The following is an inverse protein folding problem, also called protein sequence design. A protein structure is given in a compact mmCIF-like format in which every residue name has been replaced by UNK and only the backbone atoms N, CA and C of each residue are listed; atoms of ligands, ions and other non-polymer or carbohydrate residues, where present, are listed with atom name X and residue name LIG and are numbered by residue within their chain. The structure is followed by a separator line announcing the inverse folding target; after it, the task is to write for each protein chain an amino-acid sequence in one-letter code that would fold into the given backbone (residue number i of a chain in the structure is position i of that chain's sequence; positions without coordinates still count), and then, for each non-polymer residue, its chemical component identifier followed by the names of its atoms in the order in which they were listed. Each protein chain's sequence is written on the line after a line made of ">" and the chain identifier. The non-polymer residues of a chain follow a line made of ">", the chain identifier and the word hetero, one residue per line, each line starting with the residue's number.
data_IF_648043969057
#
_entry.id   IF_648043969057
#
_cell.length_a   1.000
_cell.length_b   1.000
_cell.length_c   1.000
_cell.angle_alpha   90.00
_cell.angle_beta   90.00
_cell.angle_gamma   90.00
#
_symmetry.space_group_name_H-M   'P 1'
#
loop_
_entity.id
_entity.type
_entity.pdbx_description
1 polymer ?
#
# COMPACT_ATOMS: atom_id res chain seq x y z
N UNK A 1 7.32 30.95 43.28
CA UNK A 1 7.10 29.87 42.48
C UNK A 1 8.65 29.27 43.21
N UNK A 2 8.57 27.80 43.42
CA UNK A 2 8.97 26.81 44.07
C UNK A 2 10.46 26.76 43.55
N UNK A 3 11.53 26.57 44.18
CA UNK A 3 13.02 26.35 43.44
C UNK A 3 12.77 25.19 42.24
N UNK A 4 12.02 24.19 42.66
CA UNK A 4 11.60 23.02 41.92
C UNK A 4 11.17 23.49 40.35
N UNK A 5 10.06 24.23 40.59
CA UNK A 5 9.55 24.85 38.96
C UNK A 5 10.48 25.49 37.92
N UNK A 6 11.61 26.42 38.93
CA UNK A 6 12.56 27.10 38.57
C UNK A 6 13.27 26.21 37.63
N UNK A 7 13.95 24.89 38.28
CA UNK A 7 14.89 23.77 37.52
C UNK A 7 14.04 23.50 36.42
N UNK A 8 12.31 23.05 36.82
CA UNK A 8 11.94 22.28 35.80
C UNK A 8 11.73 23.11 33.84
N UNK A 9 11.64 24.40 34.43
CA UNK A 9 11.41 25.46 33.46
C UNK A 9 13.07 25.77 32.69
N UNK A 10 14.02 25.82 33.23
CA UNK A 10 15.46 25.89 32.82
C UNK A 10 15.67 24.33 31.70
N UNK A 11 15.39 23.39 32.74
CA UNK A 11 15.44 22.40 31.86
C UNK A 11 14.51 21.68 30.43
N UNK A 12 13.39 22.61 30.60
CA UNK A 12 12.65 22.70 29.44
C UNK A 12 12.97 23.87 28.47
N UNK A 13 13.66 24.70 28.87
CA UNK A 13 14.32 25.39 27.43
C UNK A 13 15.71 25.17 27.28
N UNK A 14 16.53 24.32 27.75
CA UNK A 14 17.91 23.98 27.46
C UNK A 14 17.62 22.42 26.33
N UNK A 15 15.98 21.76 26.72
CA UNK A 15 16.10 20.85 26.05
C UNK A 15 15.35 20.98 24.28
N UNK A 16 14.50 22.24 24.24
CA UNK A 16 14.43 23.19 23.32
C UNK A 16 15.39 23.73 22.69
N UNK A 17 16.44 24.04 22.94
CA UNK A 17 18.23 24.49 22.78
C UNK A 17 18.20 23.91 21.73
N UNK A 18 18.73 22.71 21.97
CA UNK A 18 19.32 21.32 21.88
C UNK A 18 18.27 20.65 20.79
N UNK A 19 17.28 20.72 20.38
CA UNK A 19 16.48 20.04 19.71
C UNK A 19 16.89 21.37 18.12
N UNK A 20 16.56 22.44 18.33
CA UNK A 20 16.87 23.84 17.46
C UNK A 20 18.41 23.41 17.21
N UNK A 21 19.44 23.12 17.79
CA UNK A 21 20.55 23.25 17.24
C UNK A 21 20.60 21.72 16.39
N UNK A 22 19.72 20.61 16.32
CA UNK A 22 20.37 19.67 15.85
C UNK A 22 19.25 19.84 14.87
N UNK A 23 18.15 20.36 14.71
CA UNK A 23 17.29 20.94 13.35
C UNK A 23 18.31 21.58 12.42
N UNK A 24 19.03 22.79 12.76
CA UNK A 24 20.17 23.73 11.96
C UNK A 24 21.06 22.65 11.13
N UNK A 25 21.33 21.89 11.94
CA UNK A 25 22.80 21.04 11.25
C UNK A 25 22.46 19.99 10.21
N UNK A 26 21.11 20.05 10.05
CA UNK A 26 20.02 19.00 9.24
C UNK A 26 20.15 19.76 7.84
N UNK A 27 19.93 20.84 7.83
CA UNK A 27 19.59 21.55 6.84
C UNK A 27 20.96 22.15 6.13
N UNK A 28 22.25 22.22 6.11
CA UNK A 28 23.39 22.39 5.64
C UNK A 28 24.30 21.70 4.84
N UNK A 29 23.67 20.39 4.60
CA UNK A 29 23.99 19.37 3.49
C UNK A 29 23.29 19.24 2.32
N UNK A 30 22.75 20.94 1.55
CA UNK A 30 22.33 20.86 0.00
C UNK A 30 22.62 22.17 -0.43
N UNK A 31 24.41 22.19 -0.89
CA UNK A 31 24.30 23.06 -2.49
C UNK A 31 25.83 23.23 -2.42
N UNK A 32 26.13 22.03 -3.82
CA UNK A 32 27.69 22.72 -4.26
C UNK A 32 27.74 21.82 -5.69
N UNK A 33 26.70 22.25 -6.36
CA UNK A 33 27.44 21.99 -8.00
C UNK A 33 28.22 23.08 -8.24
N UNK A 34 29.67 22.66 -8.61
CA UNK A 34 30.24 23.38 -9.92
C UNK A 34 31.32 22.71 -10.28
N UNK A 35 31.16 21.68 -11.14
CA UNK A 35 32.05 21.80 -12.77
C UNK A 35 33.41 22.55 -12.79
N UNK A 36 34.98 22.43 -13.64
CA UNK A 36 35.26 21.41 -14.14
C UNK A 36 36.48 20.93 -13.81
N UNK A 37 36.71 19.95 -14.54
CA UNK A 37 38.12 19.24 -15.70
C UNK A 37 39.62 18.66 -14.90
N UNK A 38 39.38 17.88 -14.94
CA UNK A 38 41.06 17.06 -15.62
C UNK A 38 41.99 16.30 -14.72
N UNK A 39 42.31 14.64 -15.09
CA UNK A 39 43.10 14.07 -15.29
C UNK A 39 43.87 13.71 -14.08
N UNK A 40 43.85 12.24 -14.27
CA UNK A 40 44.57 11.35 -13.94
C UNK A 40 44.97 10.36 -12.85
N UNK A 41 44.77 9.07 -13.58
CA UNK A 41 44.92 7.76 -12.88
C UNK A 41 45.52 7.38 -11.69
N UNK A 42 44.68 6.36 -10.52
CA UNK A 42 45.36 5.08 -10.36
C UNK A 42 44.27 4.27 -10.29
N UNK A 43 44.45 3.10 -10.25
CA UNK A 43 43.78 1.45 -10.06
C UNK A 43 43.95 1.66 -8.50
N UNK A 44 42.21 1.11 -8.17
CA UNK A 44 42.25 0.09 -6.82
C UNK A 44 40.72 -0.34 -7.24
N UNK A 45 41.06 -1.62 -7.06
CA UNK A 45 39.85 -2.39 -7.30
C UNK A 45 39.14 -2.53 -5.97
N UNK A 46 38.27 -2.67 -5.95
CA UNK A 46 36.90 -2.56 -4.88
C UNK A 46 35.71 -2.79 -5.46
N UNK A 47 35.57 -4.45 -5.34
CA UNK A 47 34.19 -5.17 -6.04
C UNK A 47 33.30 -4.22 -4.88
N UNK A 48 32.14 -3.39 -5.61
CA UNK A 48 31.05 -2.89 -5.54
C UNK A 48 30.39 -4.36 -5.75
N UNK A 49 29.41 -4.88 -4.85
CA UNK A 49 28.20 -5.72 -5.55
C UNK A 49 27.49 -5.28 -6.19
N UNK A 50 27.12 -5.18 -7.01
CA UNK A 50 26.29 -4.56 -8.27
C UNK A 50 25.00 -5.42 -7.65
N UNK A 51 24.21 -4.27 -6.67
CA UNK A 51 22.54 -4.25 -6.30
C UNK A 51 21.70 -4.40 -7.66
N UNK A 52 21.68 -5.43 -8.65
CA UNK A 52 21.04 -5.39 -9.67
C UNK A 52 19.13 -4.58 -9.18
N UNK A 53 19.58 -3.67 -9.59
CA UNK A 53 18.10 -2.91 -9.90
C UNK A 53 17.07 -3.87 -11.07
N UNK A 54 16.76 -5.01 -10.25
CA UNK A 54 15.83 -5.96 -11.09
C UNK A 54 14.68 -4.41 -11.44
N UNK A 55 13.82 -4.30 -12.40
CA UNK A 55 12.58 -3.48 -12.88
C UNK A 55 11.84 -4.32 -11.46
N UNK A 56 10.36 -3.54 -11.45
CA UNK A 56 9.56 -3.92 -10.81
C UNK A 56 8.86 -5.00 -11.60
N UNK A 57 9.11 -4.59 -12.91
CA UNK A 57 8.25 -5.30 -13.58
C UNK A 57 8.71 -7.10 -13.43
N UNK A 58 9.70 -7.48 -13.92
CA UNK A 58 10.25 -8.83 -13.95
C UNK A 58 9.67 -9.64 -12.57
N UNK A 59 8.61 -8.99 -11.82
CA UNK A 59 8.56 -9.56 -10.28
C UNK A 59 7.24 -10.30 -10.85
N UNK A 60 6.47 -10.15 -11.38
CA UNK A 60 5.45 -10.72 -11.75
C UNK A 60 4.93 -11.09 -13.01
N UNK A 61 4.30 -12.06 -13.07
CA UNK A 61 3.99 -13.53 -14.24
C UNK A 61 3.62 -12.77 -15.31
N UNK A 62 3.79 -12.93 -16.91
CA UNK A 62 3.54 -12.44 -17.92
C UNK A 62 1.82 -12.43 -17.70
N UNK A 63 0.71 -13.41 -17.19
CA UNK A 63 -0.41 -13.02 -17.23
C UNK A 63 -0.65 -12.10 -16.69
N UNK A 64 -0.62 -11.75 -15.36
CA UNK A 64 -0.21 -10.77 -14.34
C UNK A 64 -0.35 -9.41 -14.96
N UNK A 65 1.17 -9.68 -15.90
CA UNK A 65 1.28 -8.25 -16.38
C UNK A 65 0.08 -7.63 -17.54
N UNK A 66 -0.19 -8.81 -18.09
CA UNK A 66 -0.66 -8.70 -19.27
C UNK A 66 -2.48 -8.07 -18.73
N UNK A 67 -3.05 -8.91 -17.75
CA UNK A 67 -4.28 -8.42 -17.17
C UNK A 67 -4.04 -6.64 -16.54
N UNK A 68 -3.04 -6.56 -16.25
CA UNK A 68 -3.24 -5.32 -15.41
C UNK A 68 -3.28 -4.29 -16.96
N UNK A 69 -2.30 -4.41 -17.95
CA UNK A 69 -1.98 -3.59 -19.07
C UNK A 69 -3.27 -3.36 -19.81
N UNK A 70 -4.48 -4.87 -19.94
CA UNK A 70 -5.11 -4.62 -20.16
C UNK A 70 -6.26 -3.78 -19.59
N UNK A 71 -6.35 -3.99 -18.27
CA UNK A 71 -7.30 -2.97 -17.47
C UNK A 71 -7.09 -1.90 -17.55
N UNK A 72 -6.01 -1.22 -17.76
CA UNK A 72 -5.53 0.20 -17.78
C UNK A 72 -5.82 1.04 -18.90
N UNK A 73 -5.86 -0.02 -20.28
CA UNK A 73 -6.00 0.42 -21.60
C UNK A 73 -7.69 0.67 -21.56
N UNK A 74 -8.71 0.39 -21.09
CA UNK A 74 -10.05 0.07 -21.05
C UNK A 74 -9.83 1.22 -19.77
N UNK A 75 -9.45 1.40 -18.83
CA UNK A 75 -9.38 2.13 -17.81
C UNK A 75 -8.40 3.56 -17.72
N UNK A 76 -8.37 4.84 -18.41
CA UNK A 76 -7.61 5.30 -19.05
C UNK A 76 -7.61 6.49 -17.78
N UNK A 77 -7.27 6.98 -16.91
CA UNK A 77 -7.15 8.37 -16.10
C UNK A 77 -5.99 8.62 -15.31
N UNK A 78 -6.04 10.03 -15.07
CA UNK A 78 -4.68 11.06 -14.29
C UNK A 78 -4.32 9.97 -13.13
N UNK A 79 -5.56 9.63 -12.57
CA UNK A 79 -5.58 9.48 -10.77
C UNK A 79 -7.04 8.62 -10.66
N UNK A 80 -6.71 7.66 -9.55
CA UNK A 80 -7.44 6.46 -9.33
C UNK A 80 -8.11 6.45 -7.80
N UNK A 81 -9.06 5.59 -7.62
CA UNK A 81 -9.12 5.50 -6.29
C UNK A 81 -9.28 4.32 -5.72
N UNK A 82 -8.05 3.79 -4.97
CA UNK A 82 -8.26 2.88 -4.00
C UNK A 82 -9.37 2.68 -3.15
N UNK A 83 -10.18 1.68 -3.06
CA UNK A 83 -11.09 1.42 -1.14
C UNK A 83 -10.56 0.25 -1.06
N UNK A 84 -10.00 0.56 0.19
CA UNK A 84 -9.76 -0.67 1.31
C UNK A 84 -10.86 -0.73 2.31
N UNK A 85 -11.26 -1.77 2.61
CA UNK A 85 -12.13 -2.34 4.23
C UNK A 85 -11.52 -3.29 4.95
N UNK A 86 -11.57 -4.04 6.04
CA UNK A 86 -11.16 -4.51 7.02
C UNK A 86 -11.17 -6.05 5.86
N UNK A 87 -12.25 -6.29 5.16
CA UNK A 87 -12.22 -7.61 4.74
C UNK A 87 -11.59 -7.67 3.26
N UNK A 88 -11.54 -6.59 2.04
CA UNK A 88 -10.67 -6.18 0.95
C UNK A 88 -10.50 -4.91 0.30
N UNK A 89 -10.23 -4.94 -0.80
CA UNK A 89 -9.56 -3.89 -1.27
C UNK A 89 -10.04 -4.17 -2.78
N UNK A 90 -10.50 -2.97 -2.92
CA UNK A 90 -11.30 -2.73 -4.82
C UNK A 90 -10.04 -2.81 -5.73
N UNK A 91 -10.62 -3.39 -6.19
CA UNK A 91 -9.16 -2.48 -7.62
C UNK A 91 -9.21 -1.38 -8.12
N UNK A 92 -8.17 -0.43 -8.18
CA UNK A 92 -8.00 0.90 -8.56
C UNK A 92 -9.43 1.45 -9.57
N UNK A 93 -9.83 2.31 -9.32
CA UNK A 93 -11.11 3.09 -10.02
C UNK A 93 -11.19 4.31 -10.93
N UNK A 94 -11.30 4.29 -11.97
CA UNK A 94 -10.57 5.37 -12.55
C UNK A 94 -11.00 7.15 -12.23
N UNK A 95 -10.31 7.71 -11.87
CA UNK A 95 -10.99 9.11 -11.63
C UNK A 95 -11.02 10.25 -12.77
N UNK A 96 -12.04 9.65 -13.83
CA UNK A 96 -11.94 10.10 -15.02
C UNK A 96 -13.67 10.69 -15.29
N UNK A 97 -14.60 10.41 -14.34
CA UNK A 97 -16.28 10.97 -14.58
C UNK A 97 -16.64 10.79 -13.35
N UNK A 98 -17.86 11.44 -13.42
CA UNK A 98 -18.86 11.95 -12.19
C UNK A 98 -19.76 11.41 -11.81
N UNK A 99 -19.27 10.88 -10.48
CA UNK A 99 -21.25 9.58 -10.03
C UNK A 99 -20.90 9.25 -8.51
N UNK A 100 -21.93 9.10 -7.76
CA UNK A 100 -21.69 8.41 -6.74
C UNK A 100 -22.46 7.09 -6.39
N UNK A 101 -21.52 6.22 -5.83
CA UNK A 101 -21.90 5.11 -5.26
C UNK A 101 -21.63 4.74 -3.50
N UNK A 102 -22.30 3.47 -3.48
CA UNK A 102 -22.50 3.25 -2.25
C UNK A 102 -21.45 1.72 -2.18
N UNK A 103 -20.89 1.67 -0.93
CA UNK A 103 -20.19 0.69 -0.27
C UNK A 103 -20.59 0.31 1.16
N UNK A 104 -21.44 -1.06 0.72
CA UNK A 104 -22.03 -1.42 2.21
C UNK A 104 -21.24 -2.84 2.73
N UNK A 105 -20.89 -2.91 3.92
CA UNK A 105 -20.46 -4.15 4.78
C UNK A 105 -21.09 -4.64 4.77
N UNK A 106 -21.04 -6.03 5.63
CA UNK A 106 -22.17 -7.21 6.08
C UNK A 106 -22.08 -7.03 7.40
N UNK A 107 -21.90 -5.75 8.10
CA UNK A 107 -22.21 -5.29 9.23
C UNK A 107 -23.08 -4.44 9.15
N UNK A 108 -24.06 -3.73 8.16
CA UNK A 108 -24.62 -2.83 7.88
C UNK A 108 -23.97 -0.91 7.97
N UNK A 109 -22.78 -1.26 7.72
CA UNK A 109 -22.03 -0.01 7.67
C UNK A 109 -21.92 0.19 6.02
N UNK A 110 -22.71 1.80 6.18
CA UNK A 110 -22.68 2.39 4.40
C UNK A 110 -22.11 3.38 4.60
N UNK A 111 -21.09 3.71 3.36
CA UNK A 111 -20.73 5.04 3.18
C UNK A 111 -20.58 5.33 1.67
N UNK A 112 -21.43 6.45 1.14
CA UNK A 112 -21.72 6.58 -0.38
C UNK A 112 -20.55 7.78 -0.06
N UNK A 113 -19.78 7.67 -1.26
CA UNK A 113 -18.86 7.84 -1.93
C UNK A 113 -19.32 8.83 -3.38
N UNK A 114 -18.54 9.54 -3.70
CA UNK A 114 -18.57 10.65 -4.88
C UNK A 114 -17.40 10.61 -4.97
N UNK A 115 -17.43 10.13 -6.57
CA UNK A 115 -16.10 10.72 -7.43
C UNK A 115 -16.70 11.25 -8.51
N UNK A 116 -15.19 12.31 -8.82
CA UNK A 116 -15.41 13.32 -10.19
C UNK A 116 -14.08 12.74 -10.86
N UNK A 117 -13.60 13.73 -11.88
CA UNK A 117 -12.37 13.94 -12.39
C UNK A 117 -11.43 14.58 -11.40
N UNK A 118 -10.38 13.66 -11.37
CA UNK A 118 -9.18 13.96 -10.22
C UNK A 118 -9.64 13.89 -8.95
N UNK A 119 -10.41 13.56 -8.48
CA UNK A 119 -11.11 14.20 -7.02
C UNK A 119 -11.95 12.97 -6.41
N UNK A 120 -11.95 12.70 -5.26
CA UNK A 120 -13.29 12.12 -4.78
C UNK A 120 -13.60 12.86 -3.19
N UNK A 121 -14.54 12.30 -2.59
CA UNK A 121 -15.00 12.77 -1.60
C UNK A 121 -16.32 11.89 -0.63
N UNK A 122 -16.38 11.79 0.81
CA UNK A 122 -17.49 10.76 1.23
C UNK A 122 -18.54 12.02 1.25
N UNK A 123 -19.27 11.55 0.88
CA UNK A 123 -20.48 12.42 0.75
C UNK A 123 -21.61 11.88 1.58
N UNK A 124 -22.10 10.99 2.34
CA UNK A 124 -22.05 10.26 3.50
C UNK A 124 -21.60 9.27 4.01
N UNK A 125 -22.42 8.69 5.36
CA UNK A 125 -22.03 7.55 6.17
C UNK A 125 -22.93 7.94 6.91
N UNK A 126 -23.34 6.49 7.76
CA UNK A 126 -24.36 6.25 8.77
C UNK A 126 -22.94 5.94 9.88
N UNK A 127 -21.91 6.31 9.84
CA UNK A 127 -21.23 6.26 11.32
C UNK A 127 -21.61 7.25 12.15
N UNK A 128 -21.60 7.30 13.40
CA UNK A 128 -22.11 8.13 14.47
C UNK A 128 -21.28 9.27 14.15
N UNK A 129 -20.15 9.71 13.86
CA UNK A 129 -19.86 11.33 14.01
C UNK A 129 -19.25 11.74 13.08
N UNK A 130 -19.32 11.27 11.88
CA UNK A 130 -19.42 11.53 10.37
C UNK A 130 -18.04 12.65 10.41
N UNK A 131 -17.06 12.08 10.96
CA UNK A 131 -15.58 12.73 10.39
C UNK A 131 -15.52 12.30 9.35
N UNK A 132 -15.24 11.47 8.81
CA UNK A 132 -15.01 11.23 6.83
C UNK A 132 -15.67 11.73 6.19
N UNK A 133 -16.71 12.38 6.79
CA UNK A 133 -17.86 13.29 5.41
C UNK A 133 -17.23 14.45 5.78
N UNK A 134 -16.49 14.93 6.76
CA UNK A 134 -16.14 16.22 7.11
C UNK A 134 -14.30 16.24 6.67
N UNK A 135 -14.21 15.51 6.12
CA UNK A 135 -12.53 15.59 5.91
C UNK A 135 -12.96 16.14 4.16
N UNK A 136 -13.82 16.64 3.29
CA UNK A 136 -13.77 17.03 3.08
C UNK A 136 -13.24 16.27 1.29
N UNK A 137 -13.02 17.40 0.18
CA UNK A 137 -12.66 16.86 -1.47
C UNK A 137 -10.84 16.42 -1.20
N UNK A 138 -10.95 15.00 -1.88
CA UNK A 138 -9.30 15.04 -2.19
C UNK A 138 -9.18 15.30 -3.68
N UNK A 139 -8.07 15.95 -4.10
CA UNK A 139 -7.77 16.38 -5.61
C UNK A 139 -6.26 16.21 -5.66
N UNK A 140 -6.12 15.57 -6.84
CA UNK A 140 -4.32 15.51 -7.49
C UNK A 140 -3.64 16.91 -6.82
N UNK A 141 -4.25 18.64 -6.81
CA UNK A 141 -4.21 19.27 -6.31
C UNK A 141 -3.79 19.50 -4.71
N UNK A 142 -4.56 19.14 -3.98
CA UNK A 142 -4.62 19.42 -2.30
C UNK A 142 -4.19 18.24 -1.89
N UNK A 143 -3.64 17.34 -2.47
CA UNK A 143 -3.37 15.94 -1.38
C UNK A 143 -2.73 16.24 -0.68
N UNK A 144 -0.98 17.17 -0.92
CA UNK A 144 0.00 17.35 -0.28
C UNK A 144 -0.79 18.48 0.42
N UNK A 145 -1.44 19.19 1.04
CA UNK A 145 -1.80 20.04 1.89
C UNK A 145 -2.77 19.61 2.97
N UNK A 146 -3.44 18.45 2.78
CA UNK A 146 -4.40 17.76 3.53
C UNK A 146 -3.46 17.06 4.61
N UNK A 147 -4.24 17.10 5.92
CA UNK A 147 -3.73 16.38 7.36
C UNK A 147 -3.79 14.97 6.94
N UNK A 148 -4.22 14.49 5.91
CA UNK A 148 -4.52 12.85 5.79
C UNK A 148 -3.61 12.68 4.30
N UNK A 149 -3.03 13.60 3.60
CA UNK A 149 -2.59 13.65 2.05
C UNK A 149 -3.62 13.18 1.50
N UNK A 150 -3.52 12.12 0.52
CA UNK A 150 -4.25 11.70 0.04
C UNK A 150 -5.56 10.61 -0.26
N UNK A 151 -6.10 10.80 1.54
CA UNK A 151 -6.76 9.76 1.82
C UNK A 151 -7.94 10.44 2.71
N UNK A 152 -9.25 9.43 2.87
CA UNK A 152 -10.25 10.00 3.53
C UNK A 152 -10.22 8.88 4.48
N UNK A 153 -11.08 8.68 5.73
CA UNK A 153 -10.83 7.71 6.65
C UNK A 153 -12.02 7.09 7.53
N UNK A 154 -12.79 6.04 7.26
CA UNK A 154 -14.05 6.28 8.11
C UNK A 154 -13.45 5.30 9.26
N UNK A 155 -13.31 5.50 10.27
CA UNK A 155 -12.41 4.64 11.17
C UNK A 155 -13.56 3.66 11.95
N UNK A 156 -14.94 4.10 12.35
CA UNK A 156 -15.70 3.63 12.68
C UNK A 156 -16.42 1.96 11.58
N UNK A 157 -15.97 2.36 10.32
CA UNK A 157 -16.55 1.07 9.17
C UNK A 157 -15.10 0.76 8.70
N UNK A 158 -13.86 1.02 9.57
CA UNK A 158 -12.43 0.61 9.17
C UNK A 158 -12.48 0.57 7.28
N UNK A 159 -12.92 1.76 6.76
CA UNK A 159 -12.45 2.05 5.49
C UNK A 159 -11.85 3.05 4.92
N UNK A 160 -10.99 2.93 4.37
CA UNK A 160 -10.33 3.90 3.70
C UNK A 160 -10.00 4.31 2.31
N UNK A 161 -10.67 5.11 1.70
CA UNK A 161 -10.51 6.02 0.58
C UNK A 161 -9.06 6.42 0.01
N UNK A 162 -8.19 6.12 -0.78
CA UNK A 162 -6.90 6.48 -1.45
C UNK A 162 -6.80 6.97 -2.88
N UNK A 163 -6.15 8.24 -2.92
CA UNK A 163 -5.56 8.64 -4.61
C UNK A 163 -4.76 8.10 -5.12
N UNK A 164 -4.73 7.34 -6.14
CA UNK A 164 -3.57 6.94 -6.60
C UNK A 164 -3.11 7.65 -7.60
N UNK A 165 -1.56 7.93 -8.02
CA UNK A 165 -1.43 8.50 -9.36
C UNK A 165 -1.24 7.30 -10.22
N UNK A 166 -1.59 6.70 -11.50
CA UNK A 166 -1.33 6.15 -12.60
C UNK A 166 -0.49 5.11 -11.91
N UNK A 167 0.88 5.19 -11.87
CA UNK A 167 2.01 4.81 -11.50
C UNK A 167 1.52 4.02 -10.03
N UNK A 168 1.25 4.13 -9.29
CA UNK A 168 0.85 3.76 -8.01
C UNK A 168 0.04 2.60 -7.97
N UNK A 169 -1.56 2.95 -8.82
CA UNK A 169 -2.41 2.03 -9.37
C UNK A 169 -2.42 1.10 -9.85
N UNK A 170 -1.39 1.08 -11.25
CA UNK A 170 -0.27 0.12 -12.14
C UNK A 170 -0.15 -1.11 -10.67
N UNK A 171 1.04 -0.81 -10.11
CA UNK A 171 1.34 -0.89 -8.55
C UNK A 171 0.87 -1.93 -7.90
N UNK A 172 -0.25 -1.00 -7.46
CA UNK A 172 -1.34 -1.86 -6.63
C UNK A 172 -2.18 -2.76 -7.00
N UNK A 173 -2.30 -2.56 -8.33
CA UNK A 173 -3.34 -3.81 -9.18
C UNK A 173 -2.58 -5.36 -9.62
N UNK A 174 -1.36 -4.54 -9.94
CA UNK A 174 -0.16 -6.06 -10.20
C UNK A 174 -0.29 -6.62 -8.72
N UNK A 175 0.24 -6.25 -7.42
CA UNK A 175 0.40 -7.07 -6.30
C UNK A 175 -0.91 -7.51 -6.08
N UNK A 176 -2.08 -7.09 -6.09
CA UNK A 176 -3.56 -7.87 -6.22
C UNK A 176 -4.08 -8.90 -6.69
N UNK A 177 -3.45 -9.14 -8.70
CA UNK A 177 -3.45 -10.45 -9.37
C UNK A 177 -2.63 -10.74 -8.75
N UNK A 178 -1.46 -10.87 -8.55
CA UNK A 178 -0.47 -11.75 -7.72
C UNK A 178 -0.63 -12.42 -6.96
N UNK A 179 -1.16 -11.82 -5.76
CA UNK A 179 -2.18 -12.51 -4.56
C UNK A 179 -3.06 -13.41 -5.04
N UNK A 180 -3.71 -13.05 -5.74
CA UNK A 180 -4.76 -14.13 -6.53
C UNK A 180 -4.48 -15.25 -7.31
N UNK A 181 -3.68 -15.31 -8.08
CA UNK A 181 -2.94 -16.02 -9.17
C UNK A 181 -2.38 -17.04 -8.27
N UNK A 182 -1.22 -16.52 -7.25
CA UNK A 182 -1.13 -17.21 -5.46
C UNK A 182 -1.89 -18.31 -5.09
N UNK A 183 -2.99 -17.65 -4.82
CA UNK A 183 -3.93 -18.32 -3.46
C UNK A 183 -4.78 -19.57 -4.87
N UNK A 184 -4.76 -19.11 -5.89
CA UNK A 184 -5.44 -20.21 -6.70
C UNK A 184 -4.77 -21.25 -7.33
N UNK A 185 -3.16 -21.31 -7.32
CA UNK A 185 -2.04 -21.96 -7.60
C UNK A 185 -2.17 -23.18 -6.47
N UNK A 186 -2.22 -22.91 -4.98
CA UNK A 186 -2.53 -23.20 -3.73
C UNK A 186 -3.79 -24.18 -3.77
N UNK A 187 -4.48 -23.94 -4.58
CA UNK A 187 -6.03 -24.57 -4.29
C UNK A 187 -5.98 -26.06 -4.85
N UNK A 188 -5.07 -26.06 -6.53
CA UNK A 188 -5.17 -26.79 -7.34
C UNK A 188 -4.25 -27.72 -7.44
N UNK A 189 -3.25 -27.74 -6.03
CA UNK A 189 -2.55 -29.04 -5.74
C UNK A 189 -3.07 -30.52 -5.51
N UNK A 190 -3.14 -31.37 -6.32
CA UNK A 190 -4.00 -32.89 -5.99
C UNK A 190 -3.73 -33.33 -4.73
N UNK A 191 -4.56 -34.05 -4.30
CA UNK A 191 -4.43 -34.50 -2.82
C UNK A 191 -3.74 -35.67 -3.29
N UNK A 192 -2.45 -36.10 -2.34
CA UNK A 192 -1.37 -36.81 -2.44
C UNK A 192 -2.09 -38.20 -1.78
N UNK A 193 -2.05 -38.87 -3.39
CA UNK A 193 -2.61 -40.41 -3.33
C UNK A 193 -1.57 -41.34 -2.26
N UNK A 194 -2.31 -41.06 -0.74
CA UNK A 194 -2.03 -42.16 -0.07
C UNK A 194 -1.94 -43.46 -0.94
N UNK A 195 -0.66 -44.04 -1.52
CA UNK A 195 -0.75 -45.60 -1.82
C UNK A 195 -0.64 -46.32 -0.25
N UNK A 196 -1.93 -47.03 -0.18
CA UNK A 196 -2.13 -48.02 0.37
C UNK A 196 -1.29 -49.49 -0.08
N UNK A 197 -0.45 -49.95 0.84
CA UNK A 197 0.09 -51.38 0.65
C UNK A 197 -0.92 -52.23 1.31
N UNK A 198 -1.54 -52.74 0.59
CA UNK A 198 -2.34 -54.06 0.50
C UNK A 198 -0.85 -54.91 0.82
N UNK A 199 -0.16 -55.56 2.16
CA UNK A 199 0.36 -56.97 2.05
C UNK A 199 -0.62 -57.47 2.35
N UNK A 200 -0.76 -58.54 1.68
CA UNK A 200 -1.61 -59.66 1.53
C UNK A 200 -0.31 -60.78 1.61
N UNK A 201 -0.73 -61.37 3.38
CA UNK A 201 -0.15 -62.45 3.72
C UNK A 201 -1.26 -63.58 4.28
N UNK A 202 -1.06 -64.64 3.39
CA UNK A 202 -1.80 -65.95 3.31
C UNK A 202 -0.76 -66.62 4.68
N UNK A 203 -2.02 -67.31 5.00
CA UNK A 203 -1.59 -68.28 6.38
C UNK A 203 -2.94 -69.51 6.38
N UNK A 204 -2.75 -70.42 5.73
CA UNK A 204 -3.58 -71.77 5.24
C UNK A 204 -3.63 -72.56 7.15
N UNK A 205 -3.97 -72.92 7.33
CA UNK A 205 -4.26 -74.18 8.87
C UNK A 205 -5.39 -74.37 9.49
N UNK A 206 -6.03 -75.27 8.49
CA UNK A 206 -6.75 -76.81 9.49
C UNK A 206 -6.99 -77.23 10.78
N UNK A 207 -8.21 -77.88 10.44
CA UNK A 207 -8.72 -79.12 11.33
C UNK A 207 -9.38 -78.84 12.61
N UNK A 208 -10.52 -79.32 12.20
CA UNK A 208 -11.38 -80.37 13.08
C UNK A 208 -12.32 -79.73 14.76
N UNK A 209 -13.44 -80.39 14.36
CA UNK A 209 -14.52 -81.14 14.86
C UNK A 209 -15.72 -80.44 15.11
#
# INVERSE_FOLDING_TARGET
>A
MKKKDIILILCMILLAAVLLLVGLSARHSSDNNTKPTTASESEDNREEGSESSTEPADRYSENVRAAAAEYFSKNPADSYLLIRTNLSASVPIPLNEEYSFTVSQPDGSENVIHVGVNSFYMESSNCDNQNCVQEGTVTLENMNQRVLFNMVLCLPHQLSLEMLTASEAETALLEMLAQQEAMSSMHEAPPESTSQNDTSDTAAGSEEQ
#
